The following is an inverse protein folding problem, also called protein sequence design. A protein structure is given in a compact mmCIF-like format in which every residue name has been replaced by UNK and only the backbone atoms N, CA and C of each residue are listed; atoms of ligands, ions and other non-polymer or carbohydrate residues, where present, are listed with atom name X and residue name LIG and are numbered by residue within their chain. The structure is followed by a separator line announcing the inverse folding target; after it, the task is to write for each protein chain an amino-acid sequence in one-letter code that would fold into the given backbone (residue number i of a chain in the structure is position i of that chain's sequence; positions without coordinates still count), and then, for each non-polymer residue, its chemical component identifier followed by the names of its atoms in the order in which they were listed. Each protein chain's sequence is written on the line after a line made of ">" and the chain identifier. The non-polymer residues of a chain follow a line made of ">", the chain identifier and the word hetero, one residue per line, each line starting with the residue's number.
data_IF_089266353393
#
_entry.id   IF_089266353393
#
_cell.length_a   1.000
_cell.length_b   1.000
_cell.length_c   1.000
_cell.angle_alpha   90.00
_cell.angle_beta   90.00
_cell.angle_gamma   90.00
#
_symmetry.space_group_name_H-M   'P 1'
#
loop_
_entity.id
_entity.type
_entity.pdbx_description
1 polymer ?
#
# COMPACT_ATOMS: atom_id res chain seq x y z
N UNK A 1 14.38 -37.65 20.55
CA UNK A 1 13.03 -37.12 20.62
C UNK A 1 11.63 -36.64 19.30
N UNK A 2 10.96 -37.51 19.99
CA UNK A 2 9.39 -38.02 19.63
C UNK A 2 8.98 -36.75 19.16
N UNK A 3 8.50 -36.51 18.27
CA UNK A 3 7.20 -34.99 17.55
C UNK A 3 6.09 -35.64 18.65
N UNK A 4 5.71 -35.43 19.34
CA UNK A 4 4.65 -35.11 20.50
C UNK A 4 3.40 -34.83 19.01
N UNK A 5 1.86 -35.85 19.44
CA UNK A 5 1.07 -35.70 18.25
C UNK A 5 0.48 -34.11 18.45
N UNK A 6 0.82 -33.29 19.50
CA UNK A 6 0.29 -31.85 19.98
C UNK A 6 1.17 -30.88 18.82
N UNK A 7 2.62 -31.41 18.57
CA UNK A 7 3.58 -30.71 17.70
C UNK A 7 2.92 -31.13 16.84
N UNK A 8 2.73 -31.88 16.08
CA UNK A 8 2.14 -32.12 14.87
C UNK A 8 1.19 -31.21 14.31
N UNK A 9 -0.06 -31.84 15.09
CA UNK A 9 -1.34 -30.78 14.94
C UNK A 9 -0.95 -29.26 15.61
N UNK A 10 -0.02 -28.67 16.18
CA UNK A 10 0.14 -27.33 15.81
C UNK A 10 0.87 -26.73 14.44
N UNK A 11 1.63 -27.58 13.60
CA UNK A 11 2.14 -27.50 12.50
C UNK A 11 1.17 -27.24 11.27
N UNK A 12 0.25 -28.33 11.71
CA UNK A 12 -0.89 -28.22 10.98
C UNK A 12 -2.06 -27.02 11.07
N UNK A 13 -1.96 -26.52 12.05
CA UNK A 13 -2.87 -25.13 12.22
C UNK A 13 -2.28 -23.95 11.73
N UNK A 14 -1.12 -24.09 11.94
CA UNK A 14 -0.34 -23.17 11.60
C UNK A 14 -0.22 -23.17 10.04
N UNK A 15 -0.26 -23.82 9.56
CA UNK A 15 -0.14 -24.42 8.17
C UNK A 15 -1.66 -23.91 7.19
N UNK A 16 -3.09 -24.47 8.29
CA UNK A 16 -4.26 -23.39 7.95
C UNK A 16 -4.53 -22.21 7.76
N UNK A 17 -4.25 -21.94 9.07
CA UNK A 17 -3.98 -20.58 9.17
C UNK A 17 -3.22 -19.47 8.09
N UNK A 18 -1.66 -19.79 7.45
CA UNK A 18 -1.24 -19.25 6.52
C UNK A 18 -2.04 -19.28 4.83
N UNK A 19 -2.51 -20.77 4.62
CA UNK A 19 -3.46 -20.83 3.62
C UNK A 19 -4.86 -19.83 3.78
N UNK A 20 -5.62 -19.93 4.62
CA UNK A 20 -6.54 -19.25 4.74
C UNK A 20 -6.30 -17.88 4.22
N UNK A 21 -4.85 -17.13 5.42
CA UNK A 21 -4.58 -15.89 4.49
C UNK A 21 -4.49 -15.51 3.74
N UNK A 22 -3.28 -16.27 2.93
CA UNK A 22 -2.85 -16.68 1.50
C UNK A 22 -4.29 -15.95 0.44
N UNK A 23 -5.33 -16.73 0.56
CA UNK A 23 -6.72 -17.24 -0.02
C UNK A 23 -7.22 -15.37 0.00
N UNK A 24 -7.56 -15.12 1.46
CA UNK A 24 -7.97 -14.04 1.45
C UNK A 24 -7.46 -12.45 0.44
N UNK A 25 -5.83 -12.42 0.98
CA UNK A 25 -5.10 -11.80 0.76
C UNK A 25 -5.25 -11.76 -0.90
N UNK A 26 -5.17 -12.82 -1.65
CA UNK A 26 -5.11 -12.74 -2.60
C UNK A 26 -6.74 -12.21 -3.28
N UNK A 27 -7.21 -12.62 -2.65
CA UNK A 27 -9.31 -12.71 -3.49
C UNK A 27 -8.91 -10.82 -2.93
N UNK A 28 -8.67 -10.31 -2.26
CA UNK A 28 -8.84 -8.81 -1.92
C UNK A 28 -8.23 -8.28 -2.88
N UNK A 29 -6.85 -8.74 -2.63
CA UNK A 29 -5.86 -7.90 -4.21
C UNK A 29 -6.26 -8.29 -5.76
N UNK A 30 -7.19 -9.16 -6.03
CA UNK A 30 -7.67 -9.72 -7.67
C UNK A 30 -9.33 -8.24 -7.38
N UNK A 31 -9.63 -8.60 -6.45
CA UNK A 31 -11.05 -7.60 -6.31
C UNK A 31 -10.48 -6.00 -6.19
N UNK A 32 -9.46 -5.68 -5.89
CA UNK A 32 -8.93 -4.41 -6.39
C UNK A 32 -8.79 -3.82 -7.43
N UNK A 33 -7.79 -4.88 -8.42
CA UNK A 33 -7.16 -4.81 -9.83
C UNK A 33 -8.46 -4.79 -10.52
N UNK A 34 -9.56 -5.16 -10.31
CA UNK A 34 -10.56 -5.68 -11.03
C UNK A 34 -11.09 -4.28 -11.16
N UNK A 35 -11.33 -3.27 -10.02
CA UNK A 35 -11.51 -2.01 -9.77
C UNK A 35 -11.18 -1.25 -10.19
N UNK A 36 -10.18 -0.84 -10.08
CA UNK A 36 -8.76 -0.38 -10.48
C UNK A 36 -8.66 0.45 -11.74
N UNK A 37 -8.32 -0.86 -12.41
CA UNK A 37 -8.11 -1.11 -13.75
C UNK A 37 -9.47 -0.49 -14.88
N UNK A 38 -10.56 -0.72 -14.67
CA UNK A 38 -11.59 0.24 -15.26
C UNK A 38 -11.77 1.39 -14.92
N UNK A 39 -11.60 1.79 -13.91
CA UNK A 39 -11.38 3.11 -13.35
C UNK A 39 -10.37 4.13 -13.86
N UNK A 40 -8.76 3.56 -14.05
CA UNK A 40 -8.38 4.39 -14.49
C UNK A 40 -8.69 4.46 -15.79
N UNK A 41 -9.13 3.64 -16.53
CA UNK A 41 -9.09 3.23 -17.90
C UNK A 41 -9.99 4.78 -18.84
N UNK A 42 -11.32 4.76 -17.87
CA UNK A 42 -12.50 5.66 -18.40
C UNK A 42 -12.28 6.76 -18.02
N UNK A 43 -10.95 7.23 -16.59
CA UNK A 43 -11.18 8.28 -15.83
C UNK A 43 -9.88 9.12 -15.43
N UNK A 44 -8.95 8.21 -15.98
CA UNK A 44 -7.54 9.15 -15.72
C UNK A 44 -6.34 8.80 -16.40
N UNK A 45 -6.37 8.18 -17.78
CA UNK A 45 -5.85 8.32 -18.97
C UNK A 45 -5.88 9.41 -19.52
N UNK A 46 -4.69 9.34 -19.88
CA UNK A 46 -4.69 10.89 -20.75
C UNK A 46 -4.44 10.20 -22.33
N UNK A 47 -4.35 11.25 -23.48
CA UNK A 47 -4.30 10.62 -24.59
C UNK A 47 -3.30 10.22 -25.04
N UNK A 48 -3.38 9.30 -25.85
CA UNK A 48 -2.28 7.92 -26.17
C UNK A 48 -1.52 7.27 -25.42
N UNK A 49 -2.15 7.13 -23.95
CA UNK A 49 -1.43 6.41 -22.94
C UNK A 49 -2.24 5.09 -22.63
N UNK A 50 -1.68 4.17 -22.23
CA UNK A 50 -2.20 2.74 -22.00
C UNK A 50 -2.90 2.43 -20.53
N UNK A 51 -2.90 2.13 -19.93
CA UNK A 51 -4.20 1.64 -18.16
C UNK A 51 -2.61 1.85 -17.59
N UNK A 52 -1.84 1.09 -18.29
CA UNK A 52 -0.46 0.75 -17.38
C UNK A 52 0.77 1.83 -16.65
N UNK A 53 0.28 2.67 -18.14
CA UNK A 53 1.14 3.85 -18.15
C UNK A 53 0.73 5.16 -17.16
N UNK A 54 -0.73 4.91 -17.09
CA UNK A 54 -1.62 5.91 -16.75
C UNK A 54 -1.27 5.57 -14.74
N UNK A 55 -1.63 4.50 -14.86
CA UNK A 55 -1.13 4.08 -13.37
C UNK A 55 0.60 4.17 -12.93
N UNK A 56 1.08 3.70 -13.37
CA UNK A 56 3.02 4.37 -13.40
C UNK A 56 3.18 5.44 -13.13
N UNK A 57 2.34 6.38 -13.93
CA UNK A 57 2.24 7.99 -13.69
C UNK A 57 1.63 8.18 -12.33
N UNK A 58 0.72 7.86 -12.29
CA UNK A 58 -0.39 8.28 -10.91
C UNK A 58 0.48 7.83 -9.96
N UNK A 59 1.16 6.93 -10.27
CA UNK A 59 2.06 6.28 -8.94
C UNK A 59 3.24 6.99 -8.47
N UNK A 60 3.67 7.24 -9.00
CA UNK A 60 4.58 8.68 -9.39
C UNK A 60 4.67 9.86 -8.40
N UNK A 61 3.79 10.20 -9.62
CA UNK A 61 2.59 11.76 -8.54
C UNK A 61 2.35 11.65 -7.57
N UNK A 62 1.83 10.53 -6.83
CA UNK A 62 1.15 9.92 -5.79
C UNK A 62 2.82 10.03 -4.27
N UNK A 63 3.51 9.62 -5.36
CA UNK A 63 4.97 9.70 -4.03
C UNK A 63 5.33 10.83 -3.88
N UNK A 64 5.74 11.91 -5.15
CA UNK A 64 6.09 13.39 -4.97
C UNK A 64 5.24 13.74 -4.45
N UNK A 65 4.01 13.49 -4.30
CA UNK A 65 2.69 15.13 -3.34
C UNK A 65 2.81 14.40 -1.94
N UNK A 66 3.22 13.33 -1.43
CA UNK A 66 3.25 12.74 -0.51
C UNK A 66 4.84 13.24 -0.33
N UNK A 67 5.96 13.74 -0.54
CA UNK A 67 7.34 13.99 -0.32
C UNK A 67 7.43 15.81 0.30
N UNK A 68 6.34 16.07 -0.98
CA UNK A 68 6.20 17.68 -0.98
C UNK A 68 5.51 17.98 0.51
N UNK A 69 4.53 17.22 0.65
CA UNK A 69 3.27 17.38 2.35
C UNK A 69 4.38 17.60 3.15
N UNK A 70 5.37 16.30 3.53
CA UNK A 70 6.13 15.79 4.23
C UNK A 70 7.12 17.04 4.54
N UNK A 71 7.83 17.30 3.45
CA UNK A 71 8.54 18.52 3.15
C UNK A 71 8.09 19.94 3.57
N UNK A 72 7.12 20.37 3.30
CA UNK A 72 5.68 21.49 4.02
C UNK A 72 5.66 20.73 5.62
N UNK A 73 5.48 20.07 5.73
CA UNK A 73 5.09 19.73 7.72
C UNK A 73 6.46 20.22 8.01
N UNK A 74 7.50 19.09 7.44
CA UNK A 74 9.18 19.76 8.30
C UNK A 74 9.36 20.78 8.04
N UNK A 75 9.07 21.98 6.81
CA UNK A 75 9.18 23.53 6.59
C UNK A 75 8.15 24.15 7.76
N UNK A 76 7.22 23.65 8.29
CA UNK A 76 6.04 24.32 9.23
C UNK A 76 6.62 24.26 10.50
N UNK A 77 7.14 22.85 10.93
CA UNK A 77 7.48 22.61 12.31
C UNK A 77 9.09 23.64 12.74
N UNK A 78 9.70 23.52 11.86
CA UNK A 78 11.10 24.49 11.69
C UNK A 78 10.67 25.87 11.82
N UNK A 79 9.54 26.55 11.59
CA UNK A 79 8.95 27.86 11.79
C UNK A 79 8.59 28.13 12.77
N UNK A 80 7.40 27.03 13.37
CA UNK A 80 7.19 27.54 14.84
C UNK A 80 8.24 26.95 15.87
N UNK A 81 9.36 26.51 15.84
CA UNK A 81 10.31 26.22 16.57
C UNK A 81 10.86 27.33 16.67
N UNK A 82 11.29 28.16 15.34
CA UNK A 82 12.13 29.64 15.74
C UNK A 82 11.13 30.50 16.42
N UNK A 83 9.73 30.63 15.79
CA UNK A 83 8.98 31.62 16.88
C UNK A 83 9.09 31.41 18.65
N UNK A 84 8.52 30.17 18.59
CA UNK A 84 8.98 30.60 20.42
C UNK A 84 10.27 30.17 20.89
N UNK A 85 11.45 30.30 20.11
CA UNK A 85 12.15 30.94 21.25
C UNK A 85 12.80 32.50 20.78
N UNK A 86 12.15 33.04 20.03
CA UNK A 86 12.22 34.54 19.74
C UNK A 86 11.83 35.32 20.90
N UNK A 87 10.48 34.86 21.91
CA UNK A 87 10.30 35.86 22.91
C UNK A 87 10.69 35.33 24.08
#
# INVERSE_FOLDING_TARGET
>A
MAKSKLVKINKSIASLAHIGFDAIRDNVMDGYEHVEKPFVDRYLTEEDETVEEAQRRLKAEQTERKAEQERGRARRRVTTEKRHHSH
#
